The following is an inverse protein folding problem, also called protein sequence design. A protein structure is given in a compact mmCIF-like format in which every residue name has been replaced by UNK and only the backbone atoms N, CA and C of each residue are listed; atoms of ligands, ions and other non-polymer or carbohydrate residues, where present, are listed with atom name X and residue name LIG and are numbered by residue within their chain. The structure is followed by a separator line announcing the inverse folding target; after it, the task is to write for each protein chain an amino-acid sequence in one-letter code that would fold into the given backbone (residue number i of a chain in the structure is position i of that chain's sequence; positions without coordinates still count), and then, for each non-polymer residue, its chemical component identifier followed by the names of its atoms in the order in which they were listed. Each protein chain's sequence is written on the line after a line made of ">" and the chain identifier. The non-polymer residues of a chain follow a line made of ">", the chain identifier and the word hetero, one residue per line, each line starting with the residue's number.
data_IF_841973678887
#
_entry.id   IF_841973678887
#
_cell.length_a   1.000
_cell.length_b   1.000
_cell.length_c   1.000
_cell.angle_alpha   90.00
_cell.angle_beta   90.00
_cell.angle_gamma   90.00
#
_symmetry.space_group_name_H-M   'P 1'
#
loop_
_entity.id
_entity.type
_entity.pdbx_description
1 polymer ?
#
# COMPACT_ATOMS: atom_id res chain seq x y z
N UNK A 1 -9.10 -10.39 29.93
CA UNK A 1 -8.41 -9.02 29.85
C UNK A 1 -8.40 -8.85 28.23
N UNK A 2 -9.59 -8.03 27.78
CA UNK A 2 -9.25 -8.05 26.09
C UNK A 2 -7.81 -7.05 25.92
N UNK A 3 -7.34 -7.31 24.84
CA UNK A 3 -6.03 -6.77 23.92
C UNK A 3 -6.96 -5.59 23.20
N UNK A 4 -6.78 -4.17 23.74
CA UNK A 4 -7.14 -3.82 22.72
C UNK A 4 -5.40 -2.74 21.80
N UNK A 5 -5.35 -3.79 21.15
CA UNK A 5 -4.48 -2.94 20.35
C UNK A 5 -4.97 -2.45 18.98
N UNK A 6 -4.20 -0.96 18.97
CA UNK A 6 -4.04 -0.14 18.03
C UNK A 6 -4.57 -0.87 16.50
N UNK A 7 -5.56 -0.74 15.59
CA UNK A 7 -5.99 -1.71 14.33
C UNK A 7 -4.60 -1.12 13.66
N UNK A 8 -4.42 -1.74 12.59
CA UNK A 8 -3.34 -1.98 11.66
C UNK A 8 -4.09 -1.36 10.47
N UNK A 9 -3.98 -0.33 10.42
CA UNK A 9 -4.67 0.35 9.03
C UNK A 9 -3.98 0.12 7.42
N UNK A 10 -4.52 -0.45 6.42
CA UNK A 10 -3.57 -0.45 5.50
C UNK A 10 -4.21 0.31 4.49
N UNK A 11 -3.80 1.20 3.97
CA UNK A 11 -4.29 2.32 2.69
C UNK A 11 -3.82 1.83 1.21
N UNK A 12 -5.14 1.64 -0.07
CA UNK A 12 -4.65 1.03 -0.68
C UNK A 12 -4.85 1.95 -2.18
N UNK A 13 -3.96 2.77 -2.48
CA UNK A 13 -4.05 3.72 -3.82
C UNK A 13 -4.39 2.92 -4.91
N UNK A 14 -5.32 2.77 -5.66
CA UNK A 14 -5.05 1.79 -7.28
C UNK A 14 -6.69 2.63 -7.77
N UNK A 15 -6.85 2.92 -9.03
CA UNK A 15 -7.81 3.58 -9.52
C UNK A 15 -8.49 2.79 -10.45
N UNK A 16 -8.25 1.17 -10.14
CA UNK A 16 -9.08 0.03 -10.80
C UNK A 16 -9.61 -0.52 -9.50
N UNK A 17 -11.07 -0.54 -9.93
CA UNK A 17 -12.22 -0.80 -9.01
C UNK A 17 -12.44 -2.63 -8.63
N UNK A 18 -12.03 -2.98 -10.12
CA UNK A 18 -11.89 -4.27 -9.62
C UNK A 18 -10.60 -5.15 -8.85
N UNK A 19 -9.24 -4.42 -9.38
CA UNK A 19 -8.26 -5.06 -8.18
C UNK A 19 -8.49 -4.97 -7.09
N UNK A 20 -9.16 -3.35 -6.31
CA UNK A 20 -9.60 -3.23 -5.39
C UNK A 20 -10.63 -4.01 -4.36
N UNK A 21 -11.13 -4.62 -5.72
CA UNK A 21 -12.42 -5.59 -4.90
C UNK A 21 -11.67 -7.13 -4.61
N UNK A 22 -10.44 -7.27 -5.50
CA UNK A 22 -9.92 -8.48 -5.53
C UNK A 22 -8.89 -8.39 -4.06
N UNK A 23 -8.33 -6.95 -3.80
CA UNK A 23 -7.73 -7.22 -2.63
C UNK A 23 -8.06 -7.17 -1.36
N UNK A 24 -9.43 -6.30 -1.40
CA UNK A 24 -10.35 -6.18 -0.18
C UNK A 24 -10.64 -8.09 0.00
N UNK A 25 -10.87 -9.17 -0.95
CA UNK A 25 -11.57 -10.01 -1.18
C UNK A 25 -9.97 -11.26 -0.21
N UNK A 26 -8.93 -10.70 -1.07
CA UNK A 26 -7.70 -11.66 -0.64
C UNK A 26 -7.66 -11.46 0.82
N UNK A 27 -7.66 -9.69 1.99
CA UNK A 27 -7.48 -9.51 3.04
C UNK A 27 -8.63 -10.52 3.58
N UNK A 28 -9.55 -10.30 3.24
CA UNK A 28 -10.77 -11.00 4.16
C UNK A 28 -9.97 -12.86 4.36
N UNK A 29 -9.76 -13.39 3.92
CA UNK A 29 -9.11 -14.60 3.73
C UNK A 29 -8.13 -14.79 4.67
N UNK A 30 -7.62 -13.55 5.11
CA UNK A 30 -5.92 -13.73 6.11
C UNK A 30 -6.68 -14.23 7.24
N UNK A 31 -6.20 -14.75 8.19
CA UNK A 31 -6.53 -14.77 9.57
C UNK A 31 -5.86 -13.75 10.56
N UNK A 32 -5.70 -12.13 10.06
CA UNK A 32 -5.73 -11.36 10.80
C UNK A 32 -6.10 -9.82 10.25
N UNK A 33 -6.95 -9.24 11.24
CA UNK A 33 -8.18 -8.62 11.21
C UNK A 33 -7.19 -6.99 10.53
N UNK A 34 -7.35 -6.93 9.34
CA UNK A 34 -6.71 -5.29 9.28
C UNK A 34 -7.90 -4.59 8.23
N UNK A 35 -7.88 -3.02 9.17
CA UNK A 35 -8.50 -1.91 8.92
C UNK A 35 -8.19 -1.40 7.13
N UNK A 36 -9.16 -1.58 6.13
CA UNK A 36 -8.77 -1.33 4.70
C UNK A 36 -9.28 0.09 4.77
N UNK A 37 -8.26 1.15 3.56
CA UNK A 37 -8.89 2.06 3.32
C UNK A 37 -8.39 2.18 2.03
N UNK A 38 -9.77 2.80 0.93
CA UNK A 38 -9.21 2.90 -0.43
C UNK A 38 -8.91 4.33 -0.79
N UNK A 39 -8.49 4.48 -1.73
CA UNK A 39 -8.64 5.89 -2.21
C UNK A 39 -7.81 5.41 -4.10
N UNK A 40 -8.36 6.23 -4.57
CA UNK A 40 -8.66 6.14 -6.41
C UNK A 40 -7.20 6.76 -6.93
N UNK A 41 -6.72 7.72 -6.78
CA UNK A 41 -5.40 8.29 -7.71
C UNK A 41 -4.26 9.06 -6.36
N UNK A 42 -3.25 9.49 -7.14
CA UNK A 42 -2.35 9.96 -5.97
C UNK A 42 -2.82 11.45 -5.19
N UNK A 43 -3.82 11.94 -6.02
CA UNK A 43 -4.11 13.13 -5.01
C UNK A 43 -4.49 13.21 -4.06
N UNK A 44 -5.92 11.47 -4.05
CA UNK A 44 -6.38 11.43 -3.10
C UNK A 44 -5.40 11.23 -1.97
N UNK A 45 -4.47 9.95 -2.35
CA UNK A 45 -3.53 9.47 -1.34
C UNK A 45 -2.86 10.35 -0.16
N UNK A 46 -2.75 11.53 -1.08
CA UNK A 46 -1.70 12.72 -0.58
C UNK A 46 -2.90 13.92 0.70
N UNK A 47 -3.92 13.86 0.25
CA UNK A 47 -5.06 14.19 0.35
C UNK A 47 -5.45 13.40 1.83
N UNK A 48 -5.36 12.41 1.83
CA UNK A 48 -5.80 11.26 3.24
C UNK A 48 -4.61 11.74 3.88
N UNK A 49 -3.20 11.51 3.26
CA UNK A 49 -2.13 11.35 4.05
C UNK A 49 -2.28 13.06 4.87
N UNK A 50 -2.73 14.01 4.07
CA UNK A 50 -2.51 15.00 4.90
C UNK A 50 -3.90 15.79 5.80
N UNK A 51 -4.80 14.58 5.94
CA UNK A 51 -6.28 15.18 6.14
C UNK A 51 -6.98 16.73 5.33
N UNK A 52 -6.83 16.19 4.13
CA UNK A 52 -7.19 17.30 3.41
C UNK A 52 -8.50 17.39 2.41
N UNK A 53 -9.04 18.20 2.29
CA UNK A 53 -10.44 18.12 1.08
C UNK A 53 -11.29 17.07 2.03
N UNK A 54 -12.01 15.77 1.28
CA UNK A 54 -12.65 15.32 2.12
C UNK A 54 -12.25 14.26 2.98
N UNK A 55 -10.99 13.82 3.36
CA UNK A 55 -10.27 13.42 4.58
C UNK A 55 -9.84 13.99 5.63
N UNK A 56 -11.11 15.04 5.90
CA UNK A 56 -9.97 16.23 6.81
C UNK A 56 -10.41 15.70 7.90
N UNK A 57 -11.29 14.57 8.80
CA UNK A 57 -11.52 14.24 10.01
C UNK A 57 -10.60 13.02 9.98
N UNK A 58 -9.04 13.41 10.92
CA UNK A 58 -8.19 12.35 11.14
C UNK A 58 -8.56 11.35 11.82
N UNK A 59 -9.34 11.33 12.50
CA UNK A 59 -10.70 10.35 13.13
C UNK A 59 -11.00 9.50 12.69
N UNK A 60 -11.74 9.94 11.59
CA UNK A 60 -12.28 8.96 10.26
C UNK A 60 -11.11 8.89 9.14
N UNK A 61 -10.29 9.77 9.15
CA UNK A 61 -9.06 8.60 8.40
C UNK A 61 -7.71 8.89 9.00
N UNK A 62 -7.09 8.07 9.74
CA UNK A 62 -6.34 7.87 10.15
C UNK A 62 -4.80 7.49 9.69
N UNK A 63 -3.88 8.04 10.41
CA UNK A 63 -2.66 7.67 9.33
C UNK A 63 -2.09 6.26 9.51
N UNK A 64 -2.21 5.28 7.83
CA UNK A 64 -1.97 4.32 7.85
C UNK A 64 -0.87 3.34 8.42
N UNK A 65 -0.53 2.69 8.66
CA UNK A 65 0.32 1.62 9.07
C UNK A 65 1.63 0.98 7.95
N UNK A 66 0.88 1.02 7.05
CA UNK A 66 1.05 0.51 5.60
C UNK A 66 0.27 0.92 4.39
N UNK A 67 0.89 1.05 3.06
CA UNK A 67 0.35 1.94 1.83
C UNK A 67 1.20 0.64 0.94
N UNK A 68 -0.89 0.18 0.31
CA UNK A 68 -0.35 -0.63 -0.43
C UNK A 68 -0.27 0.80 -2.22
N UNK A 69 0.98 0.52 -3.06
CA UNK A 69 0.61 1.70 -3.83
C UNK A 69 0.62 0.90 -5.72
N UNK A 70 -0.30 1.70 -6.07
CA UNK A 70 0.02 1.17 -7.67
C UNK A 70 0.70 2.18 -8.13
N UNK A 71 1.52 1.60 -9.46
CA UNK A 71 1.97 3.24 -10.42
C UNK A 71 1.54 3.58 -11.26
N UNK A 72 0.34 2.95 -11.69
CA UNK A 72 -0.66 3.76 -12.96
C UNK A 72 -2.16 4.22 -12.61
N UNK A 73 -1.64 5.25 -12.17
CA UNK A 73 -3.19 6.07 -12.14
C UNK A 73 -2.56 7.57 -11.81
N UNK A 74 -4.27 8.33 -11.96
CA UNK A 74 -3.91 9.43 -12.81
C UNK A 74 -3.94 10.24 -11.67
N UNK A 75 -3.70 12.03 -12.35
CA UNK A 75 -3.41 12.69 -11.62
C UNK A 75 -2.42 12.97 -11.38
N UNK A 76 -1.95 12.28 -9.55
CA UNK A 76 -0.44 11.71 -9.55
C UNK A 76 -0.68 10.68 -9.27
N UNK A 77 0.74 9.82 -10.35
CA UNK A 77 0.89 8.70 -10.50
C UNK A 77 1.59 7.86 -9.02
N UNK A 78 1.80 6.57 -9.15
CA UNK A 78 2.25 6.33 -8.09
C UNK A 78 3.83 6.54 -7.98
N UNK A 79 4.85 6.75 -9.09
CA UNK A 79 5.76 7.29 -8.88
C UNK A 79 6.27 8.69 -8.41
N UNK A 80 5.40 9.47 -8.81
CA UNK A 80 5.59 10.55 -8.07
C UNK A 80 5.35 10.88 -6.43
N UNK A 81 3.88 9.93 -6.09
CA UNK A 81 3.42 9.96 -4.90
C UNK A 81 4.93 9.53 -4.07
N UNK A 82 5.13 8.23 -4.29
CA UNK A 82 6.44 7.66 -3.79
C UNK A 82 7.41 8.54 -3.26
N UNK A 83 7.66 9.46 -4.28
CA UNK A 83 9.09 10.91 -3.65
C UNK A 83 8.13 11.78 -3.17
N UNK A 84 7.04 12.05 -2.98
CA UNK A 84 6.29 13.07 -2.42
C UNK A 84 6.40 12.60 -0.86
N UNK A 85 5.65 11.60 -0.72
CA UNK A 85 5.77 10.78 0.78
C UNK A 85 6.87 10.62 1.68
N UNK A 86 7.78 10.13 0.94
CA UNK A 86 9.58 9.67 1.16
C UNK A 86 10.86 10.51 1.73
N UNK A 87 9.69 11.98 0.90
CA UNK A 87 10.15 13.26 1.41
C UNK A 87 10.00 13.90 2.76
N UNK A 88 8.60 13.29 2.78
CA UNK A 88 8.07 14.07 4.05
C UNK A 88 8.05 13.79 5.27
N UNK A 89 9.05 14.38 6.70
CA UNK A 89 9.18 14.39 7.64
C UNK A 89 8.20 12.91 8.44
N UNK A 90 6.69 13.64 8.15
CA UNK A 90 5.87 12.94 9.00
C UNK A 90 5.43 11.77 8.23
N UNK A 91 5.59 11.29 6.92
CA UNK A 91 5.14 10.29 6.31
C UNK A 91 6.20 9.23 5.72
N UNK A 92 7.39 9.57 5.62
CA UNK A 92 8.46 8.88 5.10
C UNK A 92 8.69 7.28 5.56
N UNK A 93 8.56 7.31 7.15
CA UNK A 93 9.03 6.01 7.75
C UNK A 93 7.49 4.81 7.77
N UNK A 94 6.53 5.07 7.17
CA UNK A 94 5.63 4.54 6.72
C UNK A 94 6.11 3.50 5.29
N UNK A 95 5.88 2.08 5.52
CA UNK A 95 6.13 1.11 4.65
C UNK A 95 5.31 1.17 3.47
N UNK A 96 6.01 0.67 2.29
CA UNK A 96 4.75 1.43 1.15
C UNK A 96 5.22 0.20 0.40
N UNK A 97 4.49 -0.44 0.02
CA UNK A 97 4.41 -1.94 -0.57
C UNK A 97 4.16 -1.12 -2.40
N UNK A 98 4.25 -1.67 -3.42
CA UNK A 98 4.79 -1.00 -4.77
C UNK A 98 3.70 -2.52 -5.17
N UNK A 99 2.46 -2.64 -5.66
CA UNK A 99 1.86 -3.68 -6.29
C UNK A 99 1.46 -2.67 -7.81
N UNK A 100 1.54 -4.00 -8.64
CA UNK A 100 0.95 -3.22 -9.90
C UNK A 100 1.17 -4.40 -10.77
N UNK A 101 1.18 -4.03 -11.98
CA UNK A 101 0.69 -4.71 -13.61
C UNK A 101 2.41 -4.41 -13.87
N UNK A 102 3.44 -3.54 -13.72
CA UNK A 102 3.80 -3.30 -13.89
C UNK A 102 5.28 -4.09 -14.00
N UNK A 103 5.69 -4.74 -14.81
CA UNK A 103 6.81 -5.37 -14.58
C UNK A 103 8.42 -5.08 -15.27
N UNK A 104 8.32 -3.69 -15.71
CA UNK A 104 9.78 -3.37 -16.27
C UNK A 104 10.57 -2.56 -15.51
N UNK A 105 11.98 -2.91 -15.21
CA UNK A 105 13.44 -2.81 -14.37
C UNK A 105 13.19 -1.52 -14.23
N UNK A 106 13.10 -0.55 -15.37
CA UNK A 106 12.93 0.89 -14.54
C UNK A 106 12.25 1.43 -13.62
N UNK A 107 11.11 0.36 -13.28
CA UNK A 107 10.18 0.90 -12.40
C UNK A 107 10.15 0.28 -10.94
N UNK A 108 10.97 -1.17 -11.10
CA UNK A 108 11.68 -1.72 -9.88
C UNK A 108 12.87 -1.01 -9.93
N UNK A 109 13.63 -0.14 -9.96
CA UNK A 109 14.96 0.25 -10.23
C UNK A 109 14.45 1.34 -9.48
N UNK A 110 13.56 2.00 -9.63
CA UNK A 110 12.95 3.81 -9.05
C UNK A 110 12.64 3.52 -8.06
N UNK A 111 11.47 2.46 -7.88
CA UNK A 111 10.91 2.33 -6.59
C UNK A 111 11.74 1.53 -5.68
N UNK A 112 12.81 0.99 -6.14
CA UNK A 112 13.70 0.68 -5.29
C UNK A 112 14.79 2.32 -4.92
N UNK A 113 14.59 2.71 -5.52
CA UNK A 113 16.15 4.26 -4.76
C UNK A 113 15.38 5.27 -3.96
N UNK A 114 13.72 5.10 -4.32
CA UNK A 114 13.51 5.62 -3.61
C UNK A 114 12.22 5.74 -2.15
N UNK A 115 12.97 4.17 -1.88
CA UNK A 115 12.71 3.60 -0.59
C UNK A 115 11.09 2.98 -0.43
N UNK A 116 10.66 2.67 -1.13
CA UNK A 116 9.71 0.93 -1.22
C UNK A 116 10.22 0.27 -1.02
N UNK A 117 8.91 -0.38 0.21
CA UNK A 117 9.48 -1.65 1.11
C UNK A 117 9.67 -2.79 0.25
N UNK A 118 9.23 -3.17 -1.00
CA UNK A 118 9.03 -3.96 -1.68
C UNK A 118 7.99 -3.93 -3.27
N UNK A 119 8.45 -4.75 -4.19
CA UNK A 119 7.96 -4.41 -5.60
C UNK A 119 7.24 -5.97 -6.19
N UNK A 120 5.65 -5.58 -5.82
CA UNK A 120 5.06 -6.90 -6.31
C UNK A 120 4.09 -6.96 -7.52
N UNK A 121 4.35 -7.49 -8.37
CA UNK A 121 3.86 -7.98 -9.48
C UNK A 121 2.41 -8.87 -9.23
N UNK A 122 1.09 -7.70 -9.62
CA UNK A 122 -0.34 -8.24 -9.46
C UNK A 122 -0.24 -9.84 -10.28
N UNK A 123 -0.46 -10.60 -9.39
CA UNK A 123 -0.95 -12.17 -10.18
C UNK A 123 -2.09 -12.24 -11.10
N UNK A 124 -2.48 -13.05 -11.99
CA UNK A 124 -3.54 -13.41 -12.42
C UNK A 124 -4.61 -14.14 -11.77
N UNK A 125 -3.76 -15.05 -10.97
CA UNK A 125 -4.17 -15.71 -10.50
C UNK A 125 -4.45 -15.56 -8.96
N UNK A 126 -6.28 -15.34 -8.00
CA UNK A 126 -6.63 -14.91 -6.44
C UNK A 126 -5.82 -15.13 -5.91
N UNK A 127 -5.10 -16.61 -5.71
CA UNK A 127 -4.79 -17.33 -4.59
C UNK A 127 -3.74 -17.00 -4.67
N UNK A 128 -2.88 -16.80 -5.68
CA UNK A 128 -1.39 -16.00 -5.58
C UNK A 128 -1.46 -14.74 -5.30
N UNK A 129 -2.70 -13.93 -5.08
CA UNK A 129 -3.12 -12.91 -4.65
C UNK A 129 -2.67 -12.92 -2.95
N UNK A 130 -3.99 -13.54 -2.63
CA UNK A 130 -4.22 -14.22 -1.30
C UNK A 130 -2.53 -14.24 -0.46
N UNK A 131 -1.91 -15.05 -1.14
CA UNK A 131 -0.41 -15.89 -1.02
C UNK A 131 0.57 -14.69 -0.56
N UNK A 132 0.47 -13.97 -1.46
CA UNK A 132 1.71 -12.93 -1.47
C UNK A 132 1.28 -11.87 -0.94
N UNK A 133 0.10 -11.31 -0.68
CA UNK A 133 -0.50 -10.17 -0.01
C UNK A 133 0.07 -10.58 2.01
N UNK A 134 -0.53 -12.33 2.10
CA UNK A 134 -0.71 -12.98 3.67
C UNK A 134 1.28 -12.78 3.74
N UNK A 135 1.89 -13.12 2.84
CA UNK A 135 3.55 -13.13 3.08
C UNK A 135 3.79 -12.03 3.85
N UNK A 136 3.83 -10.61 2.54
CA UNK A 136 4.27 -10.21 2.65
C UNK A 136 4.24 -8.94 3.81
N UNK A 137 2.58 -8.83 4.29
CA UNK A 137 1.80 -8.04 5.46
C UNK A 137 2.58 -8.54 6.52
N UNK A 138 2.53 -10.13 6.66
CA UNK A 138 3.11 -11.15 7.74
C UNK A 138 4.40 -10.62 8.03
N UNK A 139 5.08 -10.30 7.62
CA UNK A 139 7.19 -10.03 6.99
C UNK A 139 6.77 -8.67 7.86
N UNK A 140 6.08 -7.42 7.66
CA UNK A 140 6.26 -6.19 7.51
C UNK A 140 5.82 -5.89 8.93
N UNK A 141 4.24 -6.53 9.28
CA UNK A 141 4.22 -6.72 10.94
C UNK A 141 5.28 -7.09 11.71
N UNK A 142 5.88 -7.81 11.38
CA UNK A 142 7.07 -8.76 12.50
C UNK A 142 8.45 -7.43 12.18
N UNK A 143 8.54 -7.23 11.05
CA UNK A 143 9.75 -6.03 10.76
C UNK A 143 9.09 -4.79 9.43
N UNK A 144 8.96 -4.18 10.24
CA UNK A 144 8.82 -2.86 9.18
C UNK A 144 10.25 -2.33 8.06
N UNK A 145 11.60 -2.92 8.56
CA UNK A 145 12.69 -2.74 7.69
C UNK A 145 12.94 -3.99 7.16
N UNK A 146 12.23 -4.62 6.34
CA UNK A 146 12.31 -5.76 5.50
C UNK A 146 13.53 -5.73 4.69
N UNK A 147 14.12 -6.39 3.54
CA UNK A 147 15.17 -6.51 2.87
C UNK A 147 13.56 -5.86 1.51
N UNK A 148 14.30 -5.45 0.58
CA UNK A 148 13.80 -4.87 -0.79
C UNK A 148 13.58 -6.11 -1.48
N UNK A 149 12.50 -6.90 -2.26
CA UNK A 149 12.53 -7.56 -3.19
C UNK A 149 11.19 -7.91 -4.12
N UNK A 150 11.58 -8.35 -5.26
CA UNK A 150 10.69 -8.22 -6.24
C UNK A 150 9.98 -9.54 -6.14
N UNK A 151 8.32 -9.69 -6.27
CA UNK A 151 7.69 -10.94 -5.96
C UNK A 151 6.60 -10.95 -7.02
N UNK A 152 6.44 -11.81 -8.02
CA UNK A 152 5.39 -12.15 -9.03
C UNK A 152 5.58 -12.22 -10.38
N UNK A 153 7.19 -11.35 -10.42
CA UNK A 153 7.49 -11.14 -11.68
C UNK A 153 7.52 -12.01 -12.66
#
# INVERSE_FOLDING_TARGET
>A
MENHSAPFIILIADDDEDDCLLVEAAFREMDHSYNLRFVGDGRELLDYLHNEGDFADPEAYPVPNLILLDLNMPRIDGREALTIIKSDLHFRDIPILILTTSREQKDIDFTRKYGASSFLVKPDVFEDLTDMLSEVCAAILDNPHIAFQVIGR
#
